data_IF_571716753281
#
_entry.id   IF_571716753281
#
_cell.length_a   1.000
_cell.length_b   1.000
_cell.length_c   1.000
_cell.angle_alpha   90.00
_cell.angle_beta   90.00
_cell.angle_gamma   90.00
#
_symmetry.space_group_name_H-M   'P 1'
#
loop_
_entity.id
_entity.type
_entity.pdbx_description
1 polymer ?
#
# COMPACT_ATOMS: atom_id res chain seq x y z
N UNK A 1 12.44 -9.80 -11.48
CA UNK A 1 12.32 -10.29 -9.97
C UNK A 1 10.61 -9.30 -9.72
N UNK A 2 9.85 -10.19 -9.08
CA UNK A 2 8.58 -9.58 -8.83
C UNK A 2 8.78 -8.23 -7.94
N UNK A 3 8.08 -6.77 -8.57
CA UNK A 3 7.70 -5.96 -8.01
C UNK A 3 7.32 -5.45 -6.71
N UNK A 4 6.61 -7.13 -6.16
CA UNK A 4 5.84 -7.01 -5.03
C UNK A 4 6.69 -8.49 -4.48
N UNK A 5 6.20 -8.29 -3.01
CA UNK A 5 6.42 -8.82 -1.86
C UNK A 5 5.78 -10.64 -1.70
N UNK A 6 4.89 -10.79 -2.45
CA UNK A 6 4.10 -11.99 -3.05
C UNK A 6 2.99 -11.81 -3.92
N UNK A 7 2.72 -12.94 -4.45
CA UNK A 7 1.93 -13.28 -5.80
C UNK A 7 0.63 -13.16 -5.20
N UNK A 8 -0.20 -12.62 -4.03
CA UNK A 8 -1.43 -12.52 -3.53
C UNK A 8 -1.18 -10.70 -3.63
N UNK A 9 -0.17 -9.86 -3.75
CA UNK A 9 -0.28 -8.85 -3.47
C UNK A 9 -0.09 -8.60 -4.80
N UNK A 10 0.28 -8.91 -5.40
CA UNK A 10 0.63 -8.64 -7.10
C UNK A 10 -1.11 -8.57 -7.76
N UNK A 11 -1.93 -9.62 -7.26
CA UNK A 11 -2.89 -9.91 -7.91
C UNK A 11 -4.29 -8.78 -6.94
N UNK A 12 -3.84 -8.37 -5.72
CA UNK A 12 -4.56 -7.71 -5.61
C UNK A 12 -4.28 -5.87 -5.70
N UNK A 13 -3.28 -5.72 -6.30
CA UNK A 13 -2.29 -4.47 -7.23
C UNK A 13 -3.03 -4.53 -8.61
N UNK A 14 -3.59 -5.53 -9.11
CA UNK A 14 -4.16 -5.41 -10.48
C UNK A 14 -5.57 -5.48 -10.22
N UNK A 15 -6.10 -5.86 -9.07
CA UNK A 15 -7.77 -6.06 -8.91
C UNK A 15 -8.13 -4.26 -8.08
N UNK A 16 -6.80 -3.40 -8.17
CA UNK A 16 -6.72 -2.29 -7.19
C UNK A 16 -7.70 -2.56 -5.94
N UNK A 17 -7.55 -3.19 -5.10
CA UNK A 17 -7.39 -3.52 -4.21
C UNK A 17 -6.96 -3.12 -3.04
N UNK A 18 -5.64 -2.88 -3.55
CA UNK A 18 -4.27 -2.52 -2.90
C UNK A 18 -3.57 -1.34 -4.20
N UNK A 19 -3.90 -0.39 -3.43
CA UNK A 19 -2.71 0.88 -4.38
C UNK A 19 -1.20 0.87 -4.42
N UNK A 20 -0.44 0.97 -5.41
CA UNK A 20 0.79 1.97 -4.97
C UNK A 20 1.22 3.21 -5.42
N UNK A 21 0.65 4.35 -4.77
CA UNK A 21 0.93 5.56 -4.96
C UNK A 21 1.31 6.23 -4.14
N UNK A 22 1.82 8.00 -4.52
CA UNK A 22 1.80 8.84 -3.13
C UNK A 22 0.67 9.51 -3.29
N UNK A 23 0.78 9.45 -1.69
CA UNK A 23 -0.73 10.24 -0.98
C UNK A 23 -0.99 11.27 -1.82
N UNK A 24 0.13 12.22 -2.12
CA UNK A 24 -0.59 13.34 -3.14
C UNK A 24 -1.57 13.05 -4.12
N UNK A 25 -1.35 12.16 -4.79
CA UNK A 25 -2.13 11.67 -6.20
C UNK A 25 -3.33 10.80 -5.75
N UNK A 26 -3.92 11.01 -4.28
CA UNK A 26 -4.89 10.28 -4.09
C UNK A 26 -6.15 11.36 -4.18
N UNK A 27 -6.99 11.67 -5.19
CA UNK A 27 -7.59 12.22 -5.46
C UNK A 27 -8.96 12.17 -5.19
N UNK A 28 -9.49 10.60 -5.31
CA UNK A 28 -10.78 9.92 -5.42
C UNK A 28 -10.89 9.77 -4.05
N UNK A 29 -10.64 10.17 -3.03
CA UNK A 29 -10.90 9.73 -1.47
C UNK A 29 -10.50 10.03 -0.41
N UNK A 30 -9.72 9.42 0.73
CA UNK A 30 -9.11 10.05 1.92
C UNK A 30 -7.99 8.90 2.36
N UNK A 31 -7.11 9.36 2.98
CA UNK A 31 -6.09 8.88 3.43
C UNK A 31 -6.83 9.06 4.99
N UNK A 32 -6.73 7.46 5.89
CA UNK A 32 -7.55 7.05 6.95
C UNK A 32 -6.53 6.76 8.53
N UNK A 33 -5.05 7.21 8.21
CA UNK A 33 -4.31 6.75 8.89
C UNK A 33 -2.64 8.05 8.79
N UNK A 34 -2.00 7.79 9.10
CA UNK A 34 -0.64 8.58 9.50
C UNK A 34 0.47 7.63 9.05
N UNK A 35 0.32 6.77 7.91
CA UNK A 35 1.11 6.18 7.91
C UNK A 35 2.14 6.56 6.41
N UNK A 36 3.16 6.95 6.54
CA UNK A 36 4.07 7.03 5.28
C UNK A 36 4.16 6.15 4.97
N UNK A 37 3.52 5.84 3.88
CA UNK A 37 3.71 4.73 2.51
C UNK A 37 3.39 5.05 1.30
N UNK A 38 3.96 4.37 0.43
CA UNK A 38 2.75 4.34 -1.11
C UNK A 38 2.17 2.92 -1.42
N UNK A 39 1.99 2.51 -0.18
CA UNK A 39 1.12 1.17 -0.21
C UNK A 39 -0.43 1.94 0.33
N UNK A 40 -1.53 1.24 0.02
CA UNK A 40 -2.75 1.49 0.33
C UNK A 40 -3.44 0.59 0.31
N UNK A 41 -4.31 0.06 0.95
CA UNK A 41 -5.63 -1.12 0.80
C UNK A 41 -6.71 0.45 0.81
N UNK A 42 -7.51 -0.20 -0.50
CA UNK A 42 -8.83 0.83 -0.61
C UNK A 42 -10.00 -0.02 -0.85
N UNK A 43 -10.74 0.82 -0.13
CA UNK A 43 -12.09 -0.06 0.04
C UNK A 43 -13.43 1.15 0.37
N UNK A 44 -14.27 0.83 -0.17
CA UNK A 44 -15.87 2.21 -0.07
C UNK A 44 -16.44 1.94 -1.51
N UNK A 45 -16.98 2.83 -1.06
CA UNK A 45 -18.06 2.95 -3.07
C UNK A 45 -17.37 3.91 -3.78
N UNK A 46 -16.84 3.66 -5.37
CA UNK A 46 -16.54 4.46 -6.18
C UNK A 46 -16.72 6.26 -6.07
N UNK A 47 -15.36 6.60 -6.03
CA UNK A 47 -15.34 8.11 -5.78
C UNK A 47 -15.77 8.89 -4.41
N UNK A 48 -15.54 7.72 -3.18
CA UNK A 48 -15.83 8.03 -1.99
C UNK A 48 -15.03 6.73 -1.07
N UNK A 49 -13.63 6.64 -1.75
CA UNK A 49 -12.71 5.61 -0.98
C UNK A 49 -11.97 6.27 0.19
N UNK A 50 -11.68 5.18 1.20
CA UNK A 50 -10.97 5.20 2.12
C UNK A 50 -10.08 4.23 1.59
N UNK A 51 -8.44 5.34 1.91
CA UNK A 51 -7.15 4.74 1.76
C UNK A 51 -6.74 4.49 2.91
N UNK A 52 -6.02 3.28 3.57
CA UNK A 52 -5.61 2.60 4.75
C UNK A 52 -4.27 2.65 4.26
N UNK A 53 -3.03 3.59 4.55
CA UNK A 53 -1.89 3.12 4.54
C UNK A 53 -1.37 2.18 5.29
N UNK A 54 -0.20 0.77 4.50
CA UNK A 54 0.44 -0.04 4.87
C UNK A 54 1.85 -0.12 4.87
N UNK A 55 2.48 -0.83 5.80
CA UNK A 55 3.64 -0.63 6.24
C UNK A 55 4.38 -2.28 5.94
N UNK A 56 3.55 -2.75 6.17
CA UNK A 56 3.65 -4.55 6.12
C UNK A 56 2.51 -5.31 4.76
N UNK A 57 3.04 -6.39 3.87
CA UNK A 57 2.10 -7.02 3.44
C UNK A 57 1.10 -7.72 4.36
N UNK A 58 -0.38 -7.35 4.43
CA UNK A 58 -1.43 -8.07 4.98
C UNK A 58 -1.66 -9.81 4.59
N UNK A 59 -0.69 -10.08 3.26
CA UNK A 59 -0.84 -11.66 2.83
C UNK A 59 0.18 -12.25 3.16
N UNK A 60 1.55 -11.61 3.46
CA UNK A 60 3.14 -12.78 3.87
C UNK A 60 4.03 -11.44 5.12
N UNK A 61 2.85 -10.69 5.41
CA UNK A 61 3.96 -9.96 6.79
C UNK A 61 5.18 -9.18 6.07
N UNK A 62 5.53 -9.19 5.14
CA UNK A 62 7.12 -8.62 4.69
C UNK A 62 6.38 -7.19 4.49
N UNK A 63 7.64 -6.60 4.83
CA UNK A 63 7.64 -4.97 4.93
C UNK A 63 7.37 -4.40 3.15
N UNK A 64 6.56 -3.01 3.53
CA UNK A 64 6.60 -2.78 1.79
C UNK A 64 6.52 -1.50 1.63
N UNK A 65 6.51 -0.71 2.75
CA UNK A 65 6.96 1.00 2.83
C UNK A 65 8.36 0.63 2.47
N UNK A 66 8.89 1.95 1.80
CA UNK A 66 10.30 2.55 1.39
C UNK A 66 11.03 2.65 2.78
N UNK A 67 9.74 3.11 3.75
CA UNK A 67 10.42 3.62 5.17
C UNK A 67 10.99 3.13 5.98
N UNK A 68 10.03 1.54 5.86
CA UNK A 68 10.64 0.33 6.20
C UNK A 68 11.83 -0.14 5.67
N UNK A 69 12.02 -0.65 4.61
CA UNK A 69 12.98 -0.80 3.84
C UNK A 69 14.31 -0.25 4.39
N UNK A 70 13.98 0.60 4.13
CA UNK A 70 15.57 1.74 4.41
C UNK A 70 15.77 1.86 5.94
N UNK A 71 15.53 1.51 6.90
CA UNK A 71 15.40 1.29 7.94
C UNK A 71 16.09 -0.15 8.32
N UNK A 72 15.19 -1.13 8.04
CA UNK A 72 16.16 -2.60 7.95
C UNK A 72 16.91 -2.54 7.44
N UNK A 73 17.43 -1.77 6.56
CA UNK A 73 18.96 -1.90 6.35
C UNK A 73 20.48 -1.13 6.18
N UNK A 74 19.62 -0.16 7.37
CA UNK A 74 20.69 0.89 8.58
C UNK A 74 21.22 -0.25 9.40
N UNK A 75 20.09 -1.60 10.06
CA UNK A 75 20.81 -2.27 10.97
C UNK A 75 21.45 -3.28 10.40
#
# INVERSE_FOLDING_TARGET
MPSVCCATMDDALDRAAVVKTSPSRIEDGRIINDIQTEFFVRGGPEGRYDYLGINYCPFCGRAVSLGLWAAEKKK
#
